data_IF_508864490456
#
_entry.id   IF_508864490456
#
_cell.length_a   1.000
_cell.length_b   1.000
_cell.length_c   1.000
_cell.angle_alpha   90.00
_cell.angle_beta   90.00
_cell.angle_gamma   90.00
#
_symmetry.space_group_name_H-M   'P 1'
#
loop_
_entity.id
_entity.type
_entity.pdbx_description
1 polymer ?
#
# COMPACT_ATOMS: atom_id res chain seq x y z
N UNK A 1 -32.14 -1.70 -8.54
CA UNK A 1 -31.83 -0.63 -8.06
C UNK A 1 -31.24 -1.42 -6.28
N UNK A 2 -29.65 -1.53 -5.97
CA UNK A 2 -28.85 -1.80 -5.36
C UNK A 2 -29.28 -0.84 -3.72
N UNK A 3 -30.23 -0.92 -3.16
CA UNK A 3 -30.44 -0.09 -1.85
C UNK A 3 -29.00 -0.16 -1.04
N UNK A 4 -28.51 1.55 -1.24
CA UNK A 4 -27.53 1.90 0.09
C UNK A 4 -27.53 1.36 1.14
N UNK A 5 -26.13 0.36 1.51
CA UNK A 5 -26.24 -0.20 2.86
C UNK A 5 -25.45 0.96 3.49
N UNK A 6 -25.93 1.06 4.75
CA UNK A 6 -25.13 1.99 5.64
C UNK A 6 -23.45 1.42 5.87
N UNK A 7 -22.36 2.25 5.70
CA UNK A 7 -21.35 1.89 5.95
C UNK A 7 -21.20 0.75 7.37
N UNK A 8 -21.70 0.94 8.38
CA UNK A 8 -22.08 0.27 9.54
C UNK A 8 -22.20 -1.31 9.16
N UNK A 9 -23.19 -1.10 8.43
CA UNK A 9 -23.74 -2.71 7.86
C UNK A 9 -22.41 -3.11 6.96
N UNK A 10 -22.04 -2.28 6.21
CA UNK A 10 -21.17 -3.27 5.38
C UNK A 10 -20.19 -4.08 5.99
N UNK A 11 -19.63 -2.87 6.84
CA UNK A 11 -18.54 -3.84 8.12
C UNK A 11 -18.63 -4.68 8.85
N UNK A 12 -19.92 -5.01 9.36
CA UNK A 12 -20.22 -5.68 10.40
C UNK A 12 -20.73 -7.35 9.12
N UNK A 13 -20.86 -6.93 8.04
CA UNK A 13 -21.63 -8.39 7.13
C UNK A 13 -20.04 -8.74 6.22
N UNK A 14 -19.12 -7.70 6.44
CA UNK A 14 -17.66 -8.46 5.60
C UNK A 14 -16.94 -9.72 5.73
N UNK A 15 -17.26 -10.56 5.20
CA UNK A 15 -16.64 -12.09 5.16
C UNK A 15 -15.58 -12.29 4.33
N UNK A 16 -14.74 -11.78 4.24
CA UNK A 16 -13.90 -12.34 3.38
C UNK A 16 -12.51 -13.21 4.32
N UNK A 17 -11.56 -13.77 3.55
CA UNK A 17 -10.74 -14.36 4.50
C UNK A 17 -9.36 -13.31 5.36
N UNK A 18 -9.59 -12.08 4.67
CA UNK A 18 -8.65 -11.01 4.85
C UNK A 18 -9.08 -9.91 5.60
N UNK A 19 -9.79 -9.57 4.46
CA UNK A 19 -11.38 -8.13 4.48
C UNK A 19 -12.35 -8.81 5.26
N UNK A 20 -12.22 -9.12 6.66
CA UNK A 20 -13.24 -9.70 7.92
C UNK A 20 -14.05 -8.73 8.50
N UNK A 21 -14.84 -9.00 9.38
CA UNK A 21 -15.93 -8.40 9.87
C UNK A 21 -15.32 -7.32 10.55
N UNK A 22 -15.76 -6.08 10.99
CA UNK A 22 -15.54 -4.95 12.04
C UNK A 22 -13.83 -4.61 10.97
N UNK A 23 -13.65 -4.78 9.93
CA UNK A 23 -12.48 -4.06 9.38
C UNK A 23 -13.16 -3.27 8.50
N UNK A 24 -11.87 -1.98 8.39
CA UNK A 24 -12.29 -1.21 7.17
C UNK A 24 -10.60 -0.90 6.47
N UNK A 25 -10.95 -0.40 4.74
CA UNK A 25 -9.87 -0.49 4.48
C UNK A 25 -9.63 1.05 4.32
N UNK A 26 -8.31 1.54 5.26
CA UNK A 26 -7.81 2.83 5.45
C UNK A 26 -7.03 3.29 4.44
N UNK A 27 -7.36 4.55 3.50
CA UNK A 27 -5.87 5.05 3.17
C UNK A 27 -5.13 5.40 3.77
N UNK A 28 -4.06 4.34 3.72
CA UNK A 28 -2.46 4.72 3.84
C UNK A 28 -1.68 5.87 3.15
N UNK A 29 -2.13 7.04 2.38
CA UNK A 29 -1.59 8.32 1.61
C UNK A 29 -2.71 8.99 2.54
N UNK A 30 -2.54 10.05 3.86
CA UNK A 30 -3.24 10.83 4.46
C UNK A 30 -2.87 12.34 4.31
N UNK A 31 -3.34 13.31 4.27
CA UNK A 31 -2.84 14.59 4.47
C UNK A 31 -1.61 14.77 5.59
N UNK A 32 -1.42 14.15 6.56
CA UNK A 32 -0.54 13.96 7.70
C UNK A 32 0.39 13.42 7.46
N UNK A 33 0.54 12.74 6.44
CA UNK A 33 1.68 11.61 5.93
C UNK A 33 2.80 12.30 5.63
N UNK A 34 3.20 13.20 5.15
CA UNK A 34 4.05 14.25 4.43
C UNK A 34 5.09 15.48 5.60
N UNK A 35 6.22 15.59 5.71
CA UNK A 35 6.63 15.90 6.22
C UNK A 35 7.04 17.45 5.00
N UNK A 36 6.36 18.72 5.18
CA UNK A 36 6.79 19.63 4.08
C UNK A 36 8.17 20.08 4.23
N UNK A 37 8.84 20.26 5.54
CA UNK A 37 9.98 20.64 5.63
C UNK A 37 11.53 19.64 4.82
N UNK A 38 11.03 18.38 4.30
CA UNK A 38 11.86 17.41 3.20
C UNK A 38 12.30 17.66 2.31
N UNK A 39 13.29 17.96 1.29
CA UNK A 39 13.36 18.13 0.33
C UNK A 39 14.27 17.45 -0.73
N UNK A 40 14.22 16.84 -1.89
CA UNK A 40 13.05 17.44 -3.07
C UNK A 40 11.94 16.89 -2.63
N UNK A 41 10.66 17.37 -2.75
CA UNK A 41 9.02 16.78 -2.71
C UNK A 41 8.81 16.20 -4.55
N UNK A 42 8.79 14.54 -4.14
CA UNK A 42 8.12 13.91 -5.33
C UNK A 42 7.09 13.84 -4.94
N UNK A 43 5.91 14.49 -6.15
CA UNK A 43 4.23 13.90 -5.92
C UNK A 43 3.71 12.38 -5.71
N UNK A 44 3.23 12.08 -5.64
CA UNK A 44 3.17 10.57 -5.08
C UNK A 44 3.58 9.63 -4.24
N UNK A 45 4.61 10.60 -3.54
CA UNK A 45 5.91 9.97 -3.21
C UNK A 45 6.26 10.76 -1.64
N UNK A 46 5.36 10.61 -0.54
CA UNK A 46 5.71 11.76 0.67
C UNK A 46 7.08 10.95 1.32
N UNK A 47 7.80 11.90 1.73
CA UNK A 47 9.04 12.03 3.21
C UNK A 47 10.17 11.33 1.92
N UNK A 48 10.28 11.18 0.55
CA UNK A 48 11.07 10.88 -0.05
C UNK A 48 12.51 11.74 1.08
N UNK A 49 13.85 11.16 1.00
CA UNK A 49 15.05 11.26 1.27
C UNK A 49 16.20 10.11 0.69
N UNK A 50 17.33 11.14 0.26
CA UNK A 50 18.93 10.22 0.18
C UNK A 50 19.30 10.05 1.17
N UNK A 51 19.95 9.14 1.36
CA UNK A 51 21.26 9.09 2.37
C UNK A 51 22.40 9.99 1.75
N UNK A 52 22.74 11.20 1.94
CA UNK A 52 23.91 11.77 1.75
C UNK A 52 24.63 11.47 0.06
N UNK A 53 26.06 11.47 -0.09
CA UNK A 53 26.31 10.60 -1.24
C UNK A 53 25.58 9.44 -1.92
N UNK A 54 25.13 8.53 -1.02
CA UNK A 54 25.32 7.04 -1.20
C UNK A 54 23.55 6.74 -1.71
N UNK A 55 24.03 5.75 -2.70
CA UNK A 55 22.27 5.11 -3.89
C UNK A 55 21.48 4.95 -2.76
N UNK A 56 21.30 5.57 -1.65
CA UNK A 56 20.33 4.76 -0.82
C UNK A 56 19.66 5.47 -0.69
N UNK A 57 18.28 5.36 -1.13
CA UNK A 57 16.79 6.21 -0.96
C UNK A 57 15.62 5.79 0.16
N UNK A 58 15.44 6.90 0.46
CA UNK A 58 13.86 6.23 1.66
C UNK A 58 12.56 7.15 1.22
N UNK A 59 11.57 6.12 1.21
CA UNK A 59 10.21 7.03 0.77
C UNK A 59 8.82 6.42 1.94
N UNK A 60 8.20 7.19 2.35
CA UNK A 60 6.73 7.02 2.67
C UNK A 60 6.16 6.02 2.06
N UNK A 61 4.75 5.35 2.29
CA UNK A 61 3.90 4.54 1.18
C UNK A 61 3.78 5.55 -0.08
N UNK A 62 4.17 5.41 -1.16
CA UNK A 62 3.65 6.04 -2.29
C UNK A 62 2.78 5.45 -3.19
N UNK A 63 2.12 6.47 -3.60
CA UNK A 63 1.22 6.01 -4.67
C UNK A 63 1.90 4.76 -5.83
N UNK A 64 1.03 4.41 -6.91
CA UNK A 64 1.66 3.82 -7.92
C UNK A 64 2.03 4.90 -8.49
N UNK A 65 1.90 6.20 -9.04
CA UNK A 65 2.63 7.31 -9.53
C UNK A 65 3.85 7.69 -9.24
N UNK A 66 3.74 7.84 -7.72
CA UNK A 66 4.52 8.18 -6.82
C UNK A 66 5.78 7.30 -7.25
N UNK A 67 5.46 5.81 -7.27
CA UNK A 67 6.74 5.03 -7.35
C UNK A 67 7.19 5.18 -8.76
N UNK A 68 6.50 5.74 -10.02
CA UNK A 68 7.43 5.90 -11.17
C UNK A 68 7.54 6.79 -11.03
N UNK A 69 7.38 8.46 -10.45
CA UNK A 69 8.23 9.68 -9.69
C UNK A 69 9.54 9.46 -9.18
N UNK A 70 9.65 8.86 -8.41
CA UNK A 70 10.83 8.13 -8.12
C UNK A 70 11.59 7.35 -8.55
N UNK A 71 11.24 6.40 -9.54
CA UNK A 71 12.08 5.82 -10.44
C UNK A 71 12.90 6.74 -11.44
N UNK A 72 11.97 8.25 -12.10
CA UNK A 72 12.03 8.69 -12.78
C UNK A 72 13.22 9.81 -12.38
N UNK A 73 12.98 10.14 -10.80
CA UNK A 73 14.09 11.31 -10.60
C UNK A 73 15.25 10.60 -9.97
N UNK A 74 15.51 8.75 -9.78
CA UNK A 74 16.58 8.04 -9.72
C UNK A 74 17.09 7.36 -11.21
N UNK A 75 16.42 8.03 -12.10
CA UNK A 75 17.02 7.57 -13.44
C UNK A 75 16.94 6.00 -13.65
N UNK A 76 16.03 5.37 -12.92
CA UNK A 76 15.78 4.16 -13.47
C UNK A 76 14.77 3.81 -14.64
N UNK A 77 14.94 4.39 -15.80
CA UNK A 77 14.13 4.22 -16.94
C UNK A 77 15.15 3.34 -18.05
N UNK A 78 14.75 2.58 -18.82
CA UNK A 78 15.43 1.91 -19.81
C UNK A 78 15.81 2.79 -20.56
N UNK A 79 15.59 3.63 -21.18
CA UNK A 79 16.13 4.49 -22.09
C UNK A 79 17.19 5.71 -21.55
N UNK A 80 17.47 5.42 -20.08
CA UNK A 80 18.29 6.54 -19.20
C UNK A 80 19.39 5.48 -19.26
N UNK A 81 18.93 4.55 -18.69
CA UNK A 81 19.93 3.44 -18.37
C UNK A 81 21.13 3.81 -17.23
N UNK A 82 20.38 4.72 -16.17
CA UNK A 82 21.40 5.54 -15.21
C UNK A 82 21.48 4.31 -13.95
N UNK A 83 20.95 3.78 -13.60
CA UNK A 83 20.42 3.34 -12.33
C UNK A 83 19.75 2.03 -12.67
N UNK A 84 19.61 0.45 -11.47
CA UNK A 84 18.90 -0.27 -11.56
C UNK A 84 18.88 0.11 -9.99
N UNK A 85 17.41 -0.41 -9.92
CA UNK A 85 16.92 0.07 -8.34
C UNK A 85 16.28 -1.29 -7.89
N UNK A 86 16.77 -1.54 -6.39
CA UNK A 86 16.00 -2.58 -5.93
C UNK A 86 15.24 -1.54 -4.96
N UNK A 87 13.76 -2.12 -4.68
CA UNK A 87 12.80 -1.65 -3.88
C UNK A 87 12.49 -2.28 -3.37
N UNK A 88 12.94 -2.20 -1.81
CA UNK A 88 12.67 -3.17 -0.58
C UNK A 88 11.45 -2.42 0.14
N UNK A 89 10.26 -3.12 0.55
CA UNK A 89 9.31 -3.08 1.60
C UNK A 89 9.81 -3.22 2.62
N UNK A 90 9.17 -2.58 4.01
CA UNK A 90 9.59 -3.31 5.36
C UNK A 90 8.62 -3.59 5.54
N UNK A 91 7.50 -3.33 5.12
CA UNK A 91 6.38 -3.62 5.97
C UNK A 91 5.61 -4.53 5.97
N UNK A 92 5.66 -5.47 7.72
CA UNK A 92 4.98 -6.29 7.48
C UNK A 92 3.10 -6.96 7.60
N UNK A 93 2.35 -5.13 7.12
CA UNK A 93 1.17 -5.34 7.54
C UNK A 93 0.67 -5.48 5.75
N UNK A 94 -0.36 -5.86 5.23
CA UNK A 94 -0.47 -6.22 4.10
C UNK A 94 -0.70 -4.76 3.37
N UNK A 95 -0.40 -4.16 2.23
CA UNK A 95 -0.81 -3.45 1.50
C UNK A 95 -1.79 -3.68 0.30
N UNK A 96 -2.69 -3.16 -0.12
CA UNK A 96 -3.51 -2.95 -1.56
C UNK A 96 -3.75 -1.94 -2.36
N UNK A 97 -3.39 -1.47 -3.36
CA UNK A 97 -3.34 -0.45 -4.03
C UNK A 97 -4.99 -0.49 -4.79
N UNK A 98 -5.83 0.52 -4.39
CA UNK A 98 -7.49 0.58 -5.20
C UNK A 98 -6.95 1.86 -6.10
N UNK A 99 -6.97 2.07 -6.98
CA UNK A 99 -6.98 2.94 -8.42
C UNK A 99 -6.02 3.76 -8.06
N UNK A 100 -4.50 3.17 -7.71
CA UNK A 100 -2.89 3.80 -7.89
C UNK A 100 -3.06 4.38 -6.31
N UNK A 101 -3.44 4.32 -5.41
CA UNK A 101 -3.69 5.07 -3.77
C UNK A 101 -3.90 3.54 -3.00
N UNK A 102 -2.68 3.66 -2.04
CA UNK A 102 -2.54 2.57 -1.30
C UNK A 102 -3.49 2.69 -0.22
N UNK A 103 -3.82 1.28 0.08
CA UNK A 103 -4.87 0.77 1.48
C UNK A 103 -4.02 -0.05 1.92
N UNK A 104 -4.61 0.07 3.56
CA UNK A 104 -4.66 -0.95 5.02
C UNK A 104 -5.72 -1.63 5.42
N UNK A 105 -5.62 -2.64 5.64
CA UNK A 105 -6.37 -3.18 6.80
C UNK A 105 -6.41 -2.95 8.21
N UNK A 106 -7.27 -1.90 8.74
CA UNK A 106 -7.38 -1.55 10.15
C UNK A 106 -8.72 -1.63 10.88
N UNK A 107 -8.77 -2.16 12.31
CA UNK A 107 -9.67 -2.53 12.63
C UNK A 107 -10.98 -1.57 13.43
N UNK A 108 -11.92 -1.10 13.17
CA UNK A 108 -13.02 -0.19 12.96
C UNK A 108 -12.58 0.76 14.24
N UNK A 109 -13.01 -0.18 15.37
CA UNK A 109 -12.90 0.37 17.00
C UNK A 109 -11.16 1.26 17.11
N UNK A 110 -10.45 0.62 16.40
CA UNK A 110 -8.53 1.09 16.36
C UNK A 110 -7.92 1.27 15.23
N UNK A 111 -8.66 2.41 14.48
CA UNK A 111 -8.72 2.93 12.76
C UNK A 111 -6.81 3.49 13.01
N UNK A 112 -6.48 3.87 13.69
CA UNK A 112 -5.30 4.07 14.03
C UNK A 112 -4.10 3.23 14.21
N UNK A 113 -4.46 2.37 14.77
CA UNK A 113 -3.18 0.89 15.57
C UNK A 113 -3.26 -0.12 14.39
N UNK A 114 -1.87 -0.15 13.92
CA UNK A 114 -1.76 -1.45 13.19
C UNK A 114 -2.17 -2.48 13.52
N UNK A 115 -2.29 -3.55 12.64
CA UNK A 115 -2.58 -4.99 12.82
C UNK A 115 -1.18 -5.95 12.85
N UNK A 116 -0.96 -5.75 13.89
CA UNK A 116 0.58 -6.83 14.22
C UNK A 116 0.77 -7.97 13.36
N UNK A 117 1.25 -8.45 12.80
CA UNK A 117 1.65 -9.91 12.36
C UNK A 117 3.06 -10.37 12.62
N UNK A 118 3.40 -10.52 14.25
CA UNK A 118 5.07 -10.36 14.48
C UNK A 118 5.33 -11.77 13.88
N UNK A 119 6.63 -11.68 13.21
CA UNK A 119 7.53 -12.40 12.81
C UNK A 119 7.12 -12.55 11.40
N UNK A 120 6.01 -12.73 10.14
CA UNK A 120 5.45 -12.83 9.55
C UNK A 120 6.39 -12.77 7.91
N UNK A 121 6.84 -13.87 7.32
CA UNK A 121 7.61 -13.47 6.57
C UNK A 121 6.63 -13.20 5.15
N UNK A 122 7.82 -13.43 3.82
CA UNK A 122 7.56 -12.15 2.74
C UNK A 122 6.39 -13.02 2.27
N UNK A 123 6.99 -14.69 2.29
CA UNK A 123 5.43 -15.44 1.36
C UNK A 123 3.65 -15.72 2.18
N UNK A 124 3.81 -15.13 3.49
CA UNK A 124 2.58 -15.12 3.91
C UNK A 124 1.74 -13.61 3.81
N UNK A 125 2.76 -12.67 3.97
CA UNK A 125 2.41 -11.10 3.47
C UNK A 125 1.93 -11.49 1.86
N UNK A 126 2.39 -11.25 1.12
CA UNK A 126 1.93 -12.06 -0.08
C UNK A 126 0.91 -12.48 -0.58
N UNK A 127 0.95 -14.03 -0.15
CA UNK A 127 -0.20 -14.24 0.38
C UNK A 127 -1.62 -14.01 0.62
N UNK A 128 -1.41 -13.31 1.70
CA UNK A 128 -2.45 -12.07 2.59
C UNK A 128 -2.82 -10.87 1.70
N UNK A 129 -1.65 -10.47 1.23
CA UNK A 129 -2.31 -9.50 -0.19
C UNK A 129 -3.58 -9.90 -1.23
N UNK A 130 -2.54 -10.96 -1.72
CA UNK A 130 -3.52 -11.89 -3.06
C UNK A 130 -4.81 -11.79 -1.96
N UNK A 131 -5.17 -12.63 -1.22
CA UNK A 131 -6.32 -12.75 -0.53
C UNK A 131 -7.04 -11.86 -0.54
N UNK A 132 -6.37 -10.79 -0.05
CA UNK A 132 -6.95 -9.31 0.14
C UNK A 132 -7.80 -8.70 -0.97
N UNK A 133 -7.04 -8.60 -1.87
CA UNK A 133 -7.45 -8.35 -3.26
C UNK A 133 -8.80 -9.37 -3.79
N UNK A 134 -8.38 -10.38 -3.71
CA UNK A 134 -10.08 -11.02 -3.91
C UNK A 134 -11.03 -11.16 -3.22
N UNK A 135 -10.98 -10.48 -1.92
CA UNK A 135 -11.74 -10.40 -0.44
C UNK A 135 -12.68 -8.85 -1.57
N UNK A 136 -11.55 -7.78 -1.78
CA UNK A 136 -12.31 -7.18 -2.38
C UNK A 136 -12.87 -6.73 -3.81
N UNK A 137 -12.55 -7.24 -4.30
CA UNK A 137 -13.35 -7.93 -5.47
C UNK A 137 -14.39 -8.25 -5.44
N UNK A 138 -14.49 -9.24 -4.65
CA UNK A 138 -16.19 -10.29 -3.88
C UNK A 138 -16.69 -9.58 -3.56
N UNK A 139 -16.11 -8.66 -2.47
CA UNK A 139 -17.65 -7.47 -1.78
C UNK A 139 -17.72 -6.61 -2.77
N UNK A 140 -16.94 -6.14 -3.81
CA UNK A 140 -17.67 -5.11 -4.61
C UNK A 140 -18.38 -5.26 -5.74
N UNK A 141 -18.38 -6.84 -6.38
CA UNK A 141 -19.02 -7.45 -7.15
C UNK A 141 -20.68 -7.18 -6.30
N UNK A 142 -20.81 -7.71 -5.19
CA UNK A 142 -22.23 -7.60 -4.58
C UNK A 142 -22.69 -5.86 -4.61
N UNK A 143 -22.07 -4.95 -4.23
CA UNK A 143 -22.80 -3.44 -4.33
C UNK A 143 -22.15 -2.75 -5.45
N UNK A 144 -22.20 -3.64 -6.64
CA UNK A 144 -22.41 -2.60 -7.84
C UNK A 144 -20.87 -2.49 -8.60
N UNK A 145 -19.84 -2.91 -8.44
CA UNK A 145 -18.31 -2.66 -8.34
C UNK A 145 -17.88 -1.53 -7.74
N UNK A 146 -18.56 -1.61 -6.57
CA UNK A 146 -17.34 -0.36 -5.51
C UNK A 146 -17.15 -1.25 -4.09
N UNK A 147 -16.18 -0.64 -3.81
CA UNK A 147 -15.90 -0.91 -2.05
C UNK A 147 -15.75 0.02 -1.32
N UNK A 148 -16.22 0.06 0.10
CA UNK A 148 -16.09 1.07 1.13
C UNK A 148 -14.91 1.22 1.80
N UNK A 149 -13.78 2.19 1.51
CA UNK A 149 -12.65 2.24 2.25
C UNK A 149 -13.17 4.13 2.63
N UNK A 150 -11.69 3.89 3.82
CA UNK A 150 -12.16 4.58 4.59
C UNK A 150 -11.00 6.01 4.31
N UNK A 151 -11.04 6.99 4.16
CA UNK A 151 -10.02 8.37 4.17
C UNK A 151 -10.04 9.23 5.65
N UNK A 152 -8.96 9.14 6.12
CA UNK A 152 -8.74 10.34 6.65
C UNK A 152 -8.66 11.91 6.91
N UNK A 153 -9.47 12.70 7.13
CA UNK A 153 -9.35 14.17 6.75
C UNK A 153 -8.14 14.84 7.68
N UNK A 154 -7.36 15.80 6.87
CA UNK A 154 -6.51 16.86 7.98
C UNK A 154 -7.15 17.03 9.32
N UNK A 155 -8.15 16.84 9.65
CA UNK A 155 -8.52 17.25 11.54
C UNK A 155 -8.41 15.82 11.94
N UNK A 156 -8.37 14.56 11.61
CA UNK A 156 -8.48 13.27 11.69
C UNK A 156 -9.77 12.53 11.57
N UNK A 157 -10.25 13.47 11.34
CA UNK A 157 -12.15 12.42 10.92
C UNK A 157 -12.14 11.76 9.99
N UNK A 158 -12.49 10.07 10.20
CA UNK A 158 -12.22 9.50 9.51
C UNK A 158 -13.72 9.61 8.44
N UNK A 159 -13.69 9.37 6.89
CA UNK A 159 -15.19 9.91 6.13
C UNK A 159 -15.15 8.37 5.01
N UNK A 160 -15.94 7.70 5.02
CA UNK A 160 -15.95 6.14 4.78
C UNK A 160 -17.17 6.87 3.38
N UNK A 161 -16.38 5.95 2.27
CA UNK A 161 -16.40 6.65 0.73
C UNK A 161 -16.72 5.52 -0.01
N UNK A 162 -17.42 5.10 -1.07
CA UNK A 162 -17.82 4.08 -2.20
C UNK A 162 -16.93 4.20 -3.62
N UNK A 163 -15.78 3.04 -3.59
CA UNK A 163 -14.64 3.78 -4.30
C UNK A 163 -15.14 2.90 -5.50
N UNK A 164 -15.25 3.02 -6.77
CA UNK A 164 -15.32 1.88 -8.09
C UNK A 164 -13.96 1.06 -8.07
N UNK A 165 -14.39 -0.09 -8.57
CA UNK A 165 -13.09 -0.89 -8.81
C UNK A 165 -13.55 -1.71 -9.75
N UNK A 166 -12.58 -2.43 -10.26
CA UNK A 166 -12.17 -3.58 -11.88
C UNK A 166 -11.47 -4.45 -10.86
N UNK A 167 -11.19 -5.38 -11.91
CA UNK A 167 -10.12 -6.61 -11.71
C UNK A 167 -8.74 -5.92 -11.90
N UNK A 168 -8.37 -4.49 -12.83
CA UNK A 168 -7.66 -3.70 -13.40
C UNK A 168 -6.99 -2.51 -12.34
N UNK A 169 -8.37 -2.16 -11.87
CA UNK A 169 -8.24 -1.29 -10.30
C UNK A 169 -7.18 -1.83 -9.30
N UNK A 170 -7.61 -3.05 -8.86
CA UNK A 170 -6.93 -3.47 -7.43
C UNK A 170 -5.69 -4.41 -7.47
N UNK A 171 -4.75 -3.44 -6.83
CA UNK A 171 -2.98 -4.68 -7.12
C UNK A 171 -2.85 -4.56 -6.20
N UNK A 172 -1.86 -5.63 -5.92
CA UNK A 172 -0.80 -6.02 -4.93
C UNK A 172 0.35 -5.37 -5.20
N UNK A 173 1.16 -4.80 -4.30
CA UNK A 173 2.48 -4.38 -4.28
C UNK A 173 3.31 -5.24 -5.46
N UNK A 174 3.67 -6.55 -5.35
CA UNK A 174 3.80 -7.12 -6.57
C UNK A 174 3.34 -7.29 -7.81
N UNK A 175 2.13 -7.44 -8.35
CA UNK A 175 1.81 -6.50 -9.17
C UNK A 175 2.17 -5.72 -9.70
N UNK A 176 1.89 -4.32 -8.79
CA UNK A 176 2.46 -3.51 -9.26
C UNK A 176 3.78 -3.03 -9.73
N UNK A 177 5.06 -3.91 -9.49
CA UNK A 177 6.12 -3.82 -9.69
C UNK A 177 6.91 -4.34 -11.37
N UNK A 178 5.96 -5.63 -11.03
CA UNK A 178 5.98 -6.32 -12.29
C UNK A 178 5.35 -5.97 -13.34
N UNK A 179 4.33 -4.82 -13.49
CA UNK A 179 3.80 -3.80 -14.66
C UNK A 179 4.92 -2.83 -14.56
N UNK A 180 5.46 -2.16 -13.79
CA UNK A 180 6.29 -1.20 -14.00
C UNK A 180 8.08 -1.79 -14.61
N UNK A 181 7.90 -3.21 -14.45
CA UNK A 181 9.10 -3.99 -15.38
C UNK A 181 8.62 -3.80 -16.70
N UNK A 182 7.03 -4.03 -16.94
CA UNK A 182 7.16 -4.12 -18.47
C UNK A 182 6.67 -2.74 -19.22
N UNK A 183 6.17 -2.01 -17.92
CA UNK A 183 6.54 -0.08 -18.77
C UNK A 183 7.58 0.07 -18.91
N UNK A 184 8.91 -0.56 -18.50
CA UNK A 184 10.19 -0.63 -18.87
C UNK A 184 11.15 0.79 -17.57
N UNK A 185 11.02 0.47 -16.69
CA UNK A 185 11.46 0.59 -15.01
C UNK A 185 12.23 -0.24 -14.93
N UNK A 186 13.85 -0.03 -14.94
CA UNK A 186 14.54 -0.77 -14.18
C UNK A 186 14.52 -0.84 -12.51
N UNK A 187 13.30 -1.97 -12.11
CA UNK A 187 13.28 -1.84 -11.00
C UNK A 187 13.17 -3.54 -10.22
N UNK A 188 13.48 -4.17 -9.67
CA UNK A 188 13.30 -5.00 -8.88
C UNK A 188 12.34 -4.82 -7.28
N UNK A 189 11.56 -5.64 -6.78
CA UNK A 189 10.94 -5.70 -5.93
C UNK A 189 11.22 -6.77 -4.89
N UNK A 190 11.32 -6.11 -3.55
CA UNK A 190 11.49 -7.28 -2.80
C UNK A 190 10.68 -6.67 -1.29
N UNK A 191 10.12 -7.78 -0.69
CA UNK A 191 9.79 -7.43 1.15
C UNK A 191 10.11 -8.38 1.75
N UNK A 192 10.54 -7.37 2.78
CA UNK A 192 11.12 -7.53 4.31
C UNK A 192 10.21 -7.00 5.26
N UNK A 193 9.40 -7.99 5.40
CA UNK A 193 8.73 -7.21 6.30
C UNK A 193 9.12 -7.94 7.49
N UNK A 194 9.33 -6.42 8.76
CA UNK A 194 9.84 -5.97 9.67
C UNK A 194 8.75 -5.68 10.84
N UNK A 195 8.64 -6.49 11.72
CA UNK A 195 7.79 -6.01 13.07
C UNK A 195 8.04 -4.61 13.20
N UNK A 196 6.60 -3.84 13.08
CA UNK A 196 6.87 -2.09 13.80
C UNK A 196 7.32 -1.89 15.25
N UNK A 197 8.05 -1.65 15.67
CA UNK A 197 8.21 -0.61 16.16
C UNK A 197 9.57 -1.61 17.03
N UNK A 198 10.19 -2.72 16.39
CA UNK A 198 11.17 -3.65 16.79
C UNK A 198 12.25 -3.51 15.70
N UNK A 199 13.56 -3.82 16.58
CA UNK A 199 14.56 -3.64 15.77
C UNK A 199 14.79 -5.39 14.50
N UNK A 200 15.40 -4.84 13.46
CA UNK A 200 15.33 -6.09 12.82
C UNK A 200 15.97 -7.51 13.29
N UNK A 201 15.95 -8.46 13.39
CA UNK A 201 16.55 -9.51 13.69
C UNK A 201 17.79 -10.10 12.69
N UNK A 202 18.58 -10.74 12.94
CA UNK A 202 19.52 -11.41 12.19
C UNK A 202 19.25 -12.14 10.74
N UNK A 203 18.13 -12.64 10.82
CA UNK A 203 17.00 -13.25 9.53
C UNK A 203 17.15 -12.62 8.45
N UNK A 204 16.96 -11.09 8.74
CA UNK A 204 16.24 -9.89 8.19
C UNK A 204 17.31 -9.21 7.41
N UNK A 205 18.71 -9.27 7.78
CA UNK A 205 19.99 -9.21 7.13
C UNK A 205 20.43 -10.17 6.05
N UNK A 206 19.99 -11.35 6.26
CA UNK A 206 20.52 -12.75 5.47
C UNK A 206 19.66 -12.84 4.33
N UNK A 207 18.91 -12.09 3.76
CA UNK A 207 17.53 -11.85 2.83
C UNK A 207 17.93 -10.97 1.55
N UNK A 208 19.12 -10.41 2.29
CA UNK A 208 20.05 -9.22 1.16
C UNK A 208 20.69 -9.60 0.76
#
# INVERSE_FOLDING_TARGET
MSVQKEPEQVMNQRGGSVLGKKTILKSDHFPGCQNKRLSPHIDGAPNYRQADSLRVHGVAIPTIDGIRNVLKHIGAQMDSLRAQVLWISLREEPVVYINGRPFVLRDVEQPFSNLEYTGINRHRVEEMESRLKQDILIEAARYGNKILVTDELPDGQMVDQWEPVSCDSVKTPLEVYEELQVEGYLVDYERVPITDEKSPKETDFDIL
#
